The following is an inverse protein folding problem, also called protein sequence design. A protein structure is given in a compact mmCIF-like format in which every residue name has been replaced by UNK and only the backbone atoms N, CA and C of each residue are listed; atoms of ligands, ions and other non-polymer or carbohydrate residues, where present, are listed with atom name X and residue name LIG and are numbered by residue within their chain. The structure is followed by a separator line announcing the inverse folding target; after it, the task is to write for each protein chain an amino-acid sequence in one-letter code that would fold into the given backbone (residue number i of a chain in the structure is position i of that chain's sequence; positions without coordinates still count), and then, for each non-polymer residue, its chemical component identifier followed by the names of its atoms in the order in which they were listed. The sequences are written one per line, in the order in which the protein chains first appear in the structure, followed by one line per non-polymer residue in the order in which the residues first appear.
data_IF_247261216558
#
_entry.id   IF_247261216558
#
_cell.length_a   1.000
_cell.length_b   1.000
_cell.length_c   1.000
_cell.angle_alpha   90.00
_cell.angle_beta   90.00
_cell.angle_gamma   90.00
#
_symmetry.space_group_name_H-M   'P 1'
#
loop_
_entity.id
_entity.type
_entity.pdbx_description
1 polymer ?
#
# COMPACT_ATOMS: atom_id res chain seq x y z
N UNK A 1 -3.23 19.61 -3.92
CA UNK A 1 -3.93 18.09 -4.08
C UNK A 1 -3.09 17.06 -3.34
N UNK A 2 -3.86 16.10 -2.99
CA UNK A 2 -3.70 15.18 -2.20
C UNK A 2 -3.36 14.08 -3.02
N UNK A 3 -2.21 12.97 -3.36
CA UNK A 3 -1.88 11.99 -4.12
C UNK A 3 -2.13 10.58 -3.20
N UNK A 4 -2.57 9.99 -4.42
CA UNK A 4 -3.14 8.43 -3.85
C UNK A 4 -2.50 7.32 -4.58
N UNK A 5 -0.94 6.92 -3.51
CA UNK A 5 -0.11 5.76 -4.29
C UNK A 5 -1.31 4.39 -4.48
N UNK A 6 -1.41 4.13 -5.91
CA UNK A 6 -2.00 3.05 -6.09
C UNK A 6 -0.80 2.06 -6.48
N UNK A 7 -1.14 0.39 -5.78
CA UNK A 7 0.09 -0.74 -5.87
C UNK A 7 -1.11 -1.81 -6.65
N UNK A 8 -0.66 -2.66 -7.16
CA UNK A 8 -0.86 -4.26 -7.05
C UNK A 8 -0.91 -4.51 -6.43
N UNK A 9 -2.04 -5.58 -5.64
CA UNK A 9 -2.13 -6.29 -4.33
C UNK A 9 -1.65 -7.50 -5.05
N UNK A 10 -1.80 -8.19 -6.03
CA UNK A 10 -1.52 -9.77 -6.21
C UNK A 10 -2.02 -10.44 -5.12
N UNK A 11 -1.25 -11.43 -4.58
CA UNK A 11 -1.47 -12.56 -3.75
C UNK A 11 -1.32 -11.72 -2.15
N UNK A 12 -0.42 -10.69 -2.00
CA UNK A 12 -0.60 -10.05 -0.43
C UNK A 12 -1.76 -9.37 -0.20
N UNK A 13 -2.52 -9.17 -1.30
CA UNK A 13 -3.49 -8.28 -1.20
C UNK A 13 -4.65 -8.89 0.71
N UNK A 14 -4.45 -9.76 1.12
CA UNK A 14 -5.53 -10.45 1.96
C UNK A 14 -4.51 -10.17 3.24
N UNK A 15 -2.99 -10.33 3.33
CA UNK A 15 -2.34 -9.90 4.43
C UNK A 15 -2.11 -8.31 4.72
N UNK A 16 -2.20 -7.80 3.38
CA UNK A 16 -2.09 -6.23 3.58
C UNK A 16 -3.35 -5.74 4.45
N UNK A 17 -4.74 -6.33 3.64
CA UNK A 17 -6.27 -6.15 4.53
C UNK A 17 -6.19 -6.32 6.00
N UNK A 18 -5.79 -7.61 6.18
CA UNK A 18 -5.60 -8.06 7.38
C UNK A 18 -4.83 -7.55 8.65
N UNK A 19 -4.10 -6.76 8.14
CA UNK A 19 -2.83 -5.94 9.31
C UNK A 19 -2.50 -4.98 9.34
N UNK A 20 -3.42 -4.22 7.57
CA UNK A 20 -3.08 -2.65 7.68
C UNK A 20 -2.04 -2.35 7.55
N UNK A 21 -0.73 -3.36 6.84
CA UNK A 21 0.30 -2.92 6.21
C UNK A 21 1.00 -3.45 5.10
N UNK A 22 1.27 -2.15 4.20
CA UNK A 22 2.02 -2.55 2.88
C UNK A 22 3.34 -2.67 2.73
N UNK A 23 4.38 -3.62 2.07
CA UNK A 23 6.01 -3.62 2.35
C UNK A 23 6.01 -3.57 0.62
N UNK A 24 7.49 -2.90 0.15
CA UNK A 24 7.68 -3.05 -0.96
C UNK A 24 9.12 -2.96 -1.03
N UNK A 25 10.29 -3.27 -1.46
CA UNK A 25 11.73 -3.11 -1.54
C UNK A 25 11.96 -1.69 -1.06
N UNK A 26 13.34 -1.30 -0.36
CA UNK A 26 13.97 -0.36 -0.75
C UNK A 26 14.97 -0.15 -1.16
N UNK A 27 15.35 0.52 -1.74
CA UNK A 27 14.59 2.24 -2.10
C UNK A 27 13.75 1.97 -3.21
N UNK A 28 12.86 2.89 -3.69
CA UNK A 28 11.81 3.02 -4.76
C UNK A 28 11.51 4.42 -4.48
N UNK A 29 11.75 4.75 -6.01
CA UNK A 29 11.51 6.09 -6.85
C UNK A 29 9.49 6.23 -6.41
N UNK A 30 9.22 5.85 -5.70
CA UNK A 30 7.51 6.69 -5.17
C UNK A 30 7.34 8.15 -4.56
N UNK A 31 6.90 8.88 -5.14
CA UNK A 31 6.06 10.26 -4.67
C UNK A 31 5.77 9.60 -3.19
N UNK A 32 6.36 10.63 -1.93
CA UNK A 32 5.78 11.06 -0.82
C UNK A 32 4.03 10.51 -1.02
N UNK A 33 3.22 9.92 -1.01
CA UNK A 33 1.87 9.64 -0.87
C UNK A 33 1.40 9.80 0.93
N UNK A 34 0.32 10.53 0.59
CA UNK A 34 -0.63 10.72 2.32
C UNK A 34 -1.47 9.61 2.45
N UNK A 35 -1.81 8.87 1.20
CA UNK A 35 -2.85 8.03 1.29
C UNK A 35 -2.51 6.95 0.08
N UNK A 36 -2.94 5.53 0.15
CA UNK A 36 -2.40 4.23 -0.53
C UNK A 36 -3.90 3.34 -1.20
N UNK A 37 -4.09 2.90 -1.76
CA UNK A 37 -5.01 2.03 -2.52
C UNK A 37 -4.57 1.11 -3.08
N UNK A 38 -5.22 -0.53 -2.95
CA UNK A 38 -4.54 -1.48 -3.44
C UNK A 38 -5.49 -1.71 -4.52
N UNK A 39 -4.66 -2.09 -5.83
CA UNK A 39 -5.72 -2.62 -6.77
C UNK A 39 -5.57 -4.54 -6.79
N UNK A 40 -7.27 -4.76 -7.12
CA UNK A 40 -7.44 -6.06 -6.88
C UNK A 40 -7.10 -6.26 -8.69
N UNK A 41 -8.10 -7.41 -8.90
CA UNK A 41 -7.98 -7.89 -10.32
C UNK A 41 -9.21 -6.84 -10.68
N UNK A 42 -8.43 -7.11 -12.63
CA UNK A 42 -9.40 -5.90 -13.34
C UNK A 42 -8.84 -4.24 -12.73
N UNK A 43 -7.70 -4.17 -12.05
CA UNK A 43 -7.76 -2.70 -11.08
C UNK A 43 -8.65 -1.84 -10.62
N UNK A 44 -9.49 -2.90 -9.85
CA UNK A 44 -10.41 -2.45 -9.09
C UNK A 44 -9.86 -1.79 -7.52
N UNK A 45 -10.36 -0.79 -6.96
CA UNK A 45 -9.92 -0.32 -6.17
C UNK A 45 -10.96 -0.16 -5.08
N UNK A 46 -11.20 -0.99 -3.80
CA UNK A 46 -12.62 -1.06 -3.21
C UNK A 46 -12.21 0.14 -1.81
N UNK A 47 -10.88 0.03 -1.52
CA UNK A 47 -10.84 0.62 -0.04
C UNK A 47 -9.32 1.93 -0.46
N UNK A 48 -9.81 3.21 0.48
CA UNK A 48 -8.36 4.08 0.51
C UNK A 48 -8.10 3.70 1.98
N UNK A 49 -6.75 3.90 2.06
CA UNK A 49 -6.06 3.76 3.17
C UNK A 49 -5.30 5.11 3.47
N UNK A 50 -5.42 6.03 4.65
CA UNK A 50 -4.30 6.93 5.10
C UNK A 50 -2.90 6.20 5.70
N UNK A 51 -1.69 6.98 5.42
CA UNK A 51 -0.78 6.30 5.31
C UNK A 51 -0.24 6.79 7.17
N UNK A 52 0.20 6.16 7.81
CA UNK A 52 0.03 6.59 9.40
C UNK A 52 0.94 6.40 10.13
N UNK A 53 2.52 5.43 8.96
CA UNK A 53 3.59 5.70 9.94
C UNK A 53 4.43 5.08 8.42
N UNK A 54 5.70 5.61 8.13
CA UNK A 54 6.47 4.32 7.43
C UNK A 54 7.54 4.23 8.62
N UNK A 55 7.79 3.09 8.31
CA UNK A 55 9.18 2.29 8.99
C UNK A 55 10.05 1.72 7.82
N UNK A 56 11.56 1.41 7.28
CA UNK A 56 12.51 0.97 6.94
C UNK A 56 13.21 0.07 7.77
N UNK A 57 12.76 -0.96 7.60
CA UNK A 57 13.39 -2.84 7.98
C UNK A 57 13.63 -3.46 7.64
N UNK A 58 14.86 -4.28 8.04
CA UNK A 58 15.34 -5.60 7.65
C UNK A 58 14.79 -6.82 7.90
N UNK A 59 13.86 -7.19 7.12
CA UNK A 59 12.66 -8.25 7.89
C UNK A 59 13.41 -9.23 7.80
N UNK A 60 14.34 -9.90 7.15
CA UNK A 60 15.10 -11.28 7.24
C UNK A 60 16.47 -11.04 8.21
N UNK A 61 17.08 -9.83 9.06
CA UNK A 61 18.01 -9.56 9.94
C UNK A 61 17.30 -9.93 11.38
N UNK A 62 18.31 -10.90 12.50
CA UNK A 62 17.82 -11.03 13.49
C UNK A 62 17.34 -9.90 14.23
N UNK A 63 17.89 -8.78 14.30
CA UNK A 63 17.50 -7.48 15.38
C UNK A 63 16.35 -6.70 14.62
N UNK A 64 15.50 -6.72 13.79
CA UNK A 64 14.89 -6.03 12.78
C UNK A 64 13.50 -5.92 14.42
N UNK A 65 13.40 -6.69 15.19
CA UNK A 65 12.20 -6.08 16.03
C UNK A 65 12.63 -4.75 16.82
N UNK A 66 13.86 -4.78 17.23
CA UNK A 66 14.18 -3.72 17.68
C UNK A 66 14.00 -2.12 17.38
N UNK A 67 13.69 -2.04 16.09
CA UNK A 67 13.26 -0.86 15.10
C UNK A 67 11.62 -1.06 15.16
N UNK A 68 11.03 -1.78 16.29
CA UNK A 68 9.25 -1.16 16.36
C UNK A 68 9.47 -1.09 17.81
N UNK A 69 10.13 -1.23 18.84
CA UNK A 69 9.71 -1.21 20.20
C UNK A 69 9.36 0.21 20.28
N UNK A 70 9.77 1.46 19.80
CA UNK A 70 8.74 2.38 20.06
C UNK A 70 7.99 2.60 20.00
N UNK A 71 6.85 1.73 18.92
CA UNK A 71 5.58 1.71 18.47
C UNK A 71 4.75 1.64 19.81
N UNK A 72 3.67 0.99 19.76
CA UNK A 72 2.21 0.87 20.42
C UNK A 72 2.52 -0.73 20.48
N UNK A 73 2.09 -1.67 21.27
CA UNK A 73 2.28 -2.95 21.81
C UNK A 73 0.94 -4.07 20.34
N UNK A 74 0.06 -3.62 20.42
CA UNK A 74 -0.69 -3.77 18.80
C UNK A 74 -0.02 -3.52 17.78
N UNK A 75 0.45 -2.19 17.69
CA UNK A 75 1.31 -2.29 16.45
C UNK A 75 2.36 -3.07 16.04
N UNK A 76 3.36 -3.53 16.84
CA UNK A 76 4.14 -4.62 16.95
C UNK A 76 3.61 -5.77 16.68
N UNK A 77 2.72 -6.00 17.04
CA UNK A 77 2.02 -7.14 16.79
C UNK A 77 1.97 -7.46 15.56
N UNK A 78 0.51 -6.48 15.18
CA UNK A 78 0.59 -6.16 13.67
C UNK A 78 1.57 -6.23 12.78
N UNK A 79 2.62 -5.72 12.94
CA UNK A 79 3.85 -5.60 12.33
C UNK A 79 4.76 -6.80 12.53
N UNK A 80 4.62 -7.57 13.24
CA UNK A 80 5.35 -9.01 13.39
C UNK A 80 4.77 -9.92 12.69
N UNK A 81 3.56 -9.79 13.04
CA UNK A 81 1.97 -10.80 11.89
C UNK A 81 2.56 -10.65 10.69
N UNK A 82 2.28 -9.26 10.21
CA UNK A 82 2.36 -9.18 9.04
C UNK A 82 3.89 -9.70 7.97
N UNK A 83 5.03 -9.13 8.86
CA UNK A 83 6.50 -10.19 8.68
C UNK A 83 6.22 -11.35 8.71
N UNK A 84 5.94 -12.00 10.09
CA UNK A 84 5.78 -13.75 9.71
C UNK A 84 5.05 -14.17 8.62
N UNK A 85 3.99 -14.09 8.54
CA UNK A 85 3.00 -14.44 7.42
C UNK A 85 3.31 -14.18 5.70
N UNK A 86 4.27 -12.85 5.41
CA UNK A 86 5.03 -12.51 4.29
C UNK A 86 5.89 -13.76 4.28
N UNK A 87 6.96 -14.04 5.05
CA UNK A 87 7.81 -14.44 4.69
C UNK A 87 7.43 -15.34 4.45
N UNK A 88 6.44 -16.38 4.62
CA UNK A 88 6.24 -17.67 4.74
C UNK A 88 5.43 -18.01 3.64
N UNK A 89 4.40 -17.51 3.07
CA UNK A 89 3.73 -17.79 1.91
C UNK A 89 4.44 -16.59 0.91
N UNK A 90 5.29 -15.24 0.77
CA UNK A 90 5.34 -15.14 -0.47
C UNK A 90 6.84 -14.36 -0.06
N UNK A 91 7.16 -14.76 0.87
CA UNK A 91 9.09 -14.24 1.19
C UNK A 91 9.39 -13.19 1.12
N UNK A 92 11.19 -12.63 1.71
CA UNK A 92 11.54 -11.51 0.49
C UNK A 92 12.29 -11.30 0.09
N UNK A 93 12.11 -10.57 -1.28
CA UNK A 93 13.07 -10.83 -2.04
C UNK A 93 14.77 -10.23 -1.49
N UNK A 94 15.53 -10.48 -2.70
CA UNK A 94 17.34 -10.10 -2.19
C UNK A 94 17.79 -8.79 -1.55
N UNK A 95 16.64 -8.30 -1.71
CA UNK A 95 17.11 -7.02 -0.84
C UNK A 95 17.02 -6.92 0.57
N UNK A 96 18.01 -6.53 1.14
CA UNK A 96 18.19 -6.22 2.59
C UNK A 96 17.29 -5.48 3.18
N UNK A 97 16.50 -4.28 2.84
CA UNK A 97 15.73 -3.57 3.34
C UNK A 97 14.65 -3.44 2.69
N UNK A 98 13.28 -3.18 3.54
CA UNK A 98 11.89 -3.07 2.30
C UNK A 98 11.31 -2.22 3.62
N UNK A 99 10.75 -1.24 3.14
CA UNK A 99 9.70 -0.06 3.22
C UNK A 99 8.73 -0.67 3.61
N UNK A 100 7.58 -0.10 4.92
CA UNK A 100 6.59 -0.57 5.48
C UNK A 100 5.54 0.90 5.67
N UNK A 101 4.57 0.61 4.66
CA UNK A 101 3.47 1.61 5.04
C UNK A 101 2.48 1.12 6.34
N UNK A 102 2.26 1.38 7.10
CA UNK A 102 1.16 1.12 8.35
C UNK A 102 0.29 2.02 8.22
N UNK A 103 -1.13 1.68 7.65
CA UNK A 103 -2.54 2.21 7.36
C UNK A 103 -3.04 2.13 8.36
N UNK A 104 -4.03 3.13 7.78
CA UNK A 104 -5.52 3.11 8.70
C UNK A 104 -6.22 2.81 7.53
N UNK A 105 -7.27 2.35 7.51
CA UNK A 105 -8.33 2.66 6.55
C UNK A 105 -9.08 3.76 6.54
N UNK A 106 -9.51 4.54 5.28
CA UNK A 106 -9.80 6.32 5.46
C UNK A 106 -11.13 6.04 5.17
N UNK A 107 -11.75 5.40 4.00
CA UNK A 107 -12.60 4.96 3.31
C UNK A 107 -12.89 3.81 2.86
N UNK A 108 -14.01 3.07 2.50
CA UNK A 108 -14.61 1.93 1.59
C UNK A 108 -14.71 3.08 0.16
N UNK A 109 -14.48 2.22 -0.81
CA UNK A 109 -14.84 2.68 -2.16
C UNK A 109 -16.18 1.90 -2.83
N UNK A 110 -17.03 2.04 -2.41
CA UNK A 110 -18.63 1.33 -2.67
C UNK A 110 -18.67 1.59 -4.28
N UNK A 111 -18.36 2.11 -4.79
CA UNK A 111 -18.28 2.84 -6.53
C UNK A 111 -17.04 2.02 -7.55
N UNK A 112 -16.34 1.24 -6.83
CA UNK A 112 -15.38 0.14 -7.08
C UNK A 112 -14.40 0.74 -8.10
N UNK A 113 -14.00 1.67 -8.20
CA UNK A 113 -12.99 2.72 -9.30
C UNK A 113 -11.90 1.70 -9.76
N UNK A 114 -12.22 2.23 -10.72
CA UNK A 114 -10.72 1.51 -11.81
C UNK A 114 -10.62 2.54 -12.96
N UNK A 115 -9.32 2.29 -13.80
CA UNK A 115 -8.95 2.71 -14.88
C UNK A 115 -9.93 1.72 -15.93
N UNK A 116 -10.19 2.71 -16.93
CA UNK A 116 -10.68 2.32 -18.51
C UNK A 116 -9.74 0.95 -19.35
N UNK A 117 -8.30 1.40 -18.86
CA UNK A 117 -7.80 -0.09 -19.44
C UNK A 117 -6.75 -0.65 -18.36
N UNK A 118 -5.80 -1.87 -18.74
CA UNK A 118 -4.50 -2.21 -17.78
C UNK A 118 -3.80 -1.04 -17.59
N UNK A 119 -3.70 -1.30 -15.95
CA UNK A 119 -2.38 -0.60 -15.38
C UNK A 119 -1.50 -1.41 -15.04
N UNK A 120 -0.22 -1.43 -16.03
CA UNK A 120 1.15 -2.20 -15.19
C UNK A 120 1.83 -1.28 -14.01
N UNK A 121 2.44 -1.97 -13.05
CA UNK A 121 3.02 -1.07 -12.02
C UNK A 121 2.46 -0.28 -10.52
N UNK A 122 3.43 0.39 -9.83
CA UNK A 122 2.70 1.66 -9.40
C UNK A 122 1.87 2.92 -10.07
N UNK A 123 0.76 3.41 -9.79
CA UNK A 123 0.06 4.56 -10.04
C UNK A 123 -0.41 5.96 -9.55
N UNK A 124 -0.39 6.98 -9.61
CA UNK A 124 -0.36 7.74 -8.71
C UNK A 124 -2.31 8.26 -9.73
N UNK A 125 -2.88 8.93 -8.55
CA UNK A 125 -4.19 9.33 -8.44
C UNK A 125 -4.25 10.53 -7.60
N UNK A 126 -5.33 11.43 -8.07
CA UNK A 126 -6.08 12.26 -6.74
C UNK A 126 -6.95 11.80 -5.81
N UNK A 127 -6.91 12.63 -4.82
CA UNK A 127 -7.93 12.12 -4.32
C UNK A 127 -9.59 12.27 -4.28
N UNK A 128 -9.58 13.04 -5.03
CA UNK A 128 -10.77 13.69 -5.18
C UNK A 128 -11.31 12.77 -6.53
N UNK A 129 -10.40 12.53 -7.36
CA UNK A 129 -10.44 11.69 -8.58
C UNK A 129 -11.64 10.48 -8.10
N UNK A 130 -10.42 9.49 -7.10
CA UNK A 130 -10.96 8.39 -6.22
C UNK A 130 -11.83 8.59 -5.71
N UNK A 131 -12.46 9.78 -4.99
CA UNK A 131 -13.61 9.83 -4.61
C UNK A 131 -14.68 10.45 -4.97
N UNK A 132 -14.25 10.52 -6.35
CA UNK A 132 -15.45 11.36 -7.32
C UNK A 132 -17.31 10.61 -7.33
N UNK A 133 -16.92 8.97 -7.04
CA UNK A 133 -18.11 8.42 -7.12
C UNK A 133 -18.57 7.59 -8.88
N UNK A 134 -17.14 8.00 -9.32
CA UNK A 134 -17.39 6.88 -10.64
C UNK A 134 -16.66 6.09 -10.56
N UNK A 135 -17.57 5.13 -11.28
CA UNK A 135 -16.37 3.82 -11.12
C UNK A 135 -15.08 4.19 -12.22
N UNK A 136 -15.42 4.77 -12.99
CA UNK A 136 -13.89 4.78 -14.38
C UNK A 136 -13.00 6.14 -13.74
N UNK A 137 -12.60 6.42 -13.40
CA UNK A 137 -11.06 7.54 -12.72
C UNK A 137 -9.99 7.36 -13.67
N UNK A 138 -9.59 8.56 -13.67
CA UNK A 138 -8.20 9.07 -14.28
C UNK A 138 -6.96 9.23 -13.39
N UNK A 139 -5.92 8.62 -13.68
CA UNK A 139 -4.67 9.21 -13.29
C UNK A 139 -4.07 10.27 -13.26
N UNK A 140 -3.10 10.44 -12.48
CA UNK A 140 -2.99 12.02 -12.56
C UNK A 140 -1.96 12.82 -13.90
N UNK A 141 -1.10 10.91 -14.30
CA UNK A 141 -0.63 11.28 -15.90
C UNK A 141 -1.54 11.42 -17.08
N UNK A 142 -2.98 11.04 -16.97
CA UNK A 142 -3.85 11.21 -17.39
C UNK A 142 -4.77 12.46 -17.55
N UNK A 143 -4.68 13.28 -16.67
CA UNK A 143 -5.32 13.93 -16.01
C UNK A 143 -4.57 15.29 -16.69
N UNK A 144 -2.73 15.42 -16.60
CA UNK A 144 -2.21 16.11 -16.98
C UNK A 144 -2.00 16.81 -18.26
N UNK A 145 -2.11 15.52 -19.44
CA UNK A 145 -2.48 15.70 -21.11
C UNK A 145 -4.00 16.48 -21.28
N UNK A 146 -4.82 16.48 -20.69
CA UNK A 146 -6.08 17.37 -20.93
C UNK A 146 -5.61 18.69 -20.65
#
# INVERSE_FOLDING_TARGET
MKEVLSVPGGKTKEIVKKYLIHAHPHPRSYKNAQYLTIRENGGIMDTLYSVRCELVLRPLSPEWDKAIKFLHEDIQKDVTGYIAERAADFGFGEKEEYKFYLLNVEKELNHLPRTSGPIQGHTYFTLGELTSGREIVLSESLLNKK
#
